data_IF_283807843292
#
_entry.id   IF_283807843292
#
_cell.length_a   1.000
_cell.length_b   1.000
_cell.length_c   1.000
_cell.angle_alpha   90.00
_cell.angle_beta   90.00
_cell.angle_gamma   90.00
#
_symmetry.space_group_name_H-M   'P 1'
#
loop_
_entity.id
_entity.type
_entity.pdbx_description
1 polymer ?
#
# COMPACT_ATOMS: atom_id res chain seq x y z
N UNK A 1 9.11 -8.64 7.23
CA UNK A 1 9.53 -8.70 5.25
C UNK A 1 9.90 -7.48 5.16
N UNK A 2 10.38 -7.79 3.81
CA UNK A 2 10.83 -6.24 2.79
C UNK A 2 9.67 -6.28 2.20
N UNK A 3 9.05 -5.52 2.11
CA UNK A 3 7.93 -4.91 0.55
C UNK A 3 9.51 -4.99 -0.63
N UNK A 4 8.19 -6.18 -1.55
CA UNK A 4 8.75 -6.15 -3.08
C UNK A 4 7.88 -6.00 -4.13
N UNK A 5 7.83 -4.97 -4.77
CA UNK A 5 7.21 -4.50 -5.80
C UNK A 5 6.52 -5.67 -6.66
N UNK A 6 5.47 -5.48 -7.37
CA UNK A 6 4.88 -6.56 -8.63
C UNK A 6 5.98 -5.89 -9.39
N UNK A 7 5.98 -7.62 -10.08
CA UNK A 7 6.86 -7.77 -11.46
C UNK A 7 5.95 -8.02 -12.51
N UNK A 8 4.98 -8.29 -12.74
CA UNK A 8 3.82 -8.29 -13.42
C UNK A 8 3.69 -9.79 -13.79
N UNK A 9 4.82 -10.73 -13.10
CA UNK A 9 4.56 -12.21 -13.21
C UNK A 9 3.84 -12.98 -12.29
N UNK A 10 2.73 -12.46 -12.05
CA UNK A 10 1.79 -12.71 -11.05
C UNK A 10 1.42 -14.25 -11.27
N UNK A 11 1.06 -15.14 -10.51
CA UNK A 11 0.76 -16.12 -10.42
C UNK A 11 -0.39 -16.59 -9.71
N UNK A 12 -1.45 -17.66 -9.79
CA UNK A 12 -2.36 -17.51 -9.41
C UNK A 12 -2.42 -19.31 -7.94
N UNK A 13 -1.51 -19.90 -8.62
CA UNK A 13 -1.38 -21.26 -8.01
C UNK A 13 -0.85 -20.72 -6.26
N UNK A 14 -0.91 -21.51 -5.31
CA UNK A 14 -0.27 -21.93 -4.45
C UNK A 14 -0.92 -20.07 -3.31
N UNK A 15 -0.11 -20.01 -2.29
CA UNK A 15 -0.39 -19.09 -1.11
C UNK A 15 0.36 -18.04 -1.25
N UNK A 16 1.19 -17.58 -2.63
CA UNK A 16 1.99 -16.98 -2.53
C UNK A 16 2.34 -16.46 -4.49
N UNK A 17 2.62 -15.27 -4.55
CA UNK A 17 2.92 -14.71 -5.85
C UNK A 17 4.72 -15.50 -6.18
N UNK A 18 4.45 -16.02 -6.95
CA UNK A 18 6.26 -16.65 -7.69
C UNK A 18 6.82 -15.56 -8.19
N UNK A 19 5.95 -14.50 -8.77
CA UNK A 19 6.96 -13.08 -9.14
C UNK A 19 7.26 -12.39 -8.36
N UNK A 20 6.32 -11.73 -7.11
CA UNK A 20 6.94 -10.88 -6.42
C UNK A 20 7.29 -11.28 -5.27
N UNK A 21 7.06 -12.80 -4.46
CA UNK A 21 7.53 -13.44 -3.53
C UNK A 21 5.94 -13.37 -2.31
N UNK A 22 5.19 -12.13 -2.53
CA UNK A 22 4.29 -11.49 -1.98
C UNK A 22 2.78 -13.18 -1.49
N UNK A 23 2.47 -12.89 -0.44
CA UNK A 23 1.65 -13.72 -0.09
C UNK A 23 0.10 -13.11 -0.56
N UNK A 24 -0.76 -14.01 -1.33
CA UNK A 24 -2.02 -13.77 -2.11
C UNK A 24 -2.45 -12.80 -1.49
N UNK A 25 -3.24 -12.91 -0.31
CA UNK A 25 -3.42 -12.38 0.67
C UNK A 25 -3.34 -10.86 1.20
N UNK A 26 -1.56 -10.49 1.36
CA UNK A 26 -1.19 -9.57 1.24
C UNK A 26 -1.48 -8.77 -0.12
N UNK A 27 -1.39 -9.17 -1.62
CA UNK A 27 -1.58 -8.52 -2.55
C UNK A 27 -3.03 -7.99 -2.99
N UNK A 28 -3.85 -8.82 -1.99
CA UNK A 28 -5.51 -8.60 -2.46
C UNK A 28 -5.36 -7.29 -1.15
N UNK A 29 -4.94 -7.66 -0.09
CA UNK A 29 -4.91 -6.20 1.18
C UNK A 29 -4.38 -5.13 0.35
N UNK A 30 -3.46 -4.89 0.30
CA UNK A 30 -2.75 -4.01 -0.79
C UNK A 30 -3.62 -3.13 -2.20
N UNK A 31 -4.12 -4.03 -2.75
CA UNK A 31 -4.85 -4.33 -3.75
C UNK A 31 -6.28 -2.79 -2.85
N UNK A 32 -6.64 -3.28 -2.12
CA UNK A 32 -7.95 -2.59 -1.57
C UNK A 32 -7.26 -1.52 -0.84
N UNK A 33 -6.39 -1.07 -0.70
CA UNK A 33 -5.75 -0.01 -0.39
C UNK A 33 -6.29 0.91 -1.63
N UNK A 34 -5.67 0.88 -2.28
CA UNK A 34 -5.47 1.38 -3.76
C UNK A 34 -6.89 1.96 -4.41
N UNK A 35 -7.91 0.60 -4.19
CA UNK A 35 -9.09 0.96 -5.00
C UNK A 35 -9.51 2.27 -3.55
N UNK A 36 -9.15 2.13 -2.09
CA UNK A 36 -9.94 3.06 -1.29
C UNK A 36 -9.36 4.06 -1.70
N UNK A 37 -8.08 4.22 -1.98
CA UNK A 37 -7.77 5.61 -2.15
C UNK A 37 -8.03 6.67 -3.35
N UNK A 38 -8.17 5.17 -5.08
CA UNK A 38 -8.76 5.91 -5.92
C UNK A 38 -10.16 6.70 -5.46
N UNK A 39 -11.09 6.11 -4.70
CA UNK A 39 -12.69 6.54 -4.32
C UNK A 39 -12.49 7.43 -3.81
N UNK A 40 -11.54 7.86 -2.83
CA UNK A 40 -11.73 9.26 -2.13
C UNK A 40 -11.24 10.14 -3.08
N UNK A 41 -10.19 9.89 -4.56
CA UNK A 41 -9.64 10.84 -5.52
C UNK A 41 -11.11 10.94 -6.25
N UNK A 42 -12.07 10.06 -7.00
CA UNK A 42 -13.08 10.26 -7.14
C UNK A 42 -14.24 10.94 -6.97
N UNK A 43 -14.17 11.66 -5.37
CA UNK A 43 -15.35 11.73 -4.05
C UNK A 43 -15.12 12.94 -4.04
N UNK A 44 -13.45 13.87 -4.24
CA UNK A 44 -13.26 14.82 -3.84
C UNK A 44 -12.77 15.90 -5.53
N UNK A 45 -12.43 15.26 -6.40
CA UNK A 45 -11.99 15.57 -7.60
C UNK A 45 -11.06 16.91 -7.15
N UNK A 46 -9.85 16.80 -6.79
CA UNK A 46 -8.72 17.60 -6.84
C UNK A 46 -7.75 17.39 -7.95
N UNK A 47 -7.56 18.76 -7.78
CA UNK A 47 -7.48 19.53 -9.31
C UNK A 47 -5.68 18.81 -9.24
N UNK A 48 -5.19 18.73 -8.06
CA UNK A 48 -3.78 18.03 -7.75
C UNK A 48 -3.74 17.06 -6.71
N UNK A 49 -4.13 16.05 -7.59
CA UNK A 49 -4.49 13.99 -7.08
C UNK A 49 -3.18 14.17 -6.42
N UNK A 50 -1.96 14.33 -7.03
CA UNK A 50 -0.56 13.58 -6.67
C UNK A 50 -0.36 13.95 -5.65
N UNK A 51 -0.76 15.47 -5.02
CA UNK A 51 -0.47 15.68 -3.42
C UNK A 51 -0.72 15.44 -2.74
N UNK A 52 -2.32 15.26 -2.84
CA UNK A 52 -2.98 13.77 -1.55
C UNK A 52 -2.14 12.93 -1.56
N UNK A 53 -2.09 12.07 -2.53
CA UNK A 53 -1.04 10.70 -2.49
C UNK A 53 0.35 11.35 -1.73
N UNK A 54 1.12 12.45 -2.23
CA UNK A 54 2.16 12.91 -1.30
C UNK A 54 2.05 12.72 0.36
N UNK A 55 1.29 13.28 0.12
CA UNK A 55 0.47 13.64 2.01
C UNK A 55 0.25 12.48 2.92
N UNK A 56 -0.55 11.48 2.01
CA UNK A 56 -1.28 10.42 2.28
C UNK A 56 -0.03 9.57 2.79
N UNK A 57 0.94 8.94 1.76
CA UNK A 57 2.37 8.75 2.00
C UNK A 57 3.53 8.98 3.50
N UNK A 58 3.36 10.27 3.14
CA UNK A 58 4.38 10.85 4.17
C UNK A 58 3.78 10.91 5.42
N UNK A 59 2.39 10.90 5.63
CA UNK A 59 1.76 10.52 6.82
C UNK A 59 1.72 9.25 7.46
N UNK A 60 1.85 8.72 6.54
CA UNK A 60 1.64 6.81 7.02
C UNK A 60 2.64 6.38 7.31
N UNK A 61 4.24 6.87 7.03
CA UNK A 61 5.27 6.72 7.51
C UNK A 61 5.61 6.88 8.86
N UNK A 62 5.02 8.31 9.01
CA UNK A 62 5.56 8.99 10.04
C UNK A 62 4.84 8.67 11.06
N UNK A 63 3.66 8.45 10.90
CA UNK A 63 2.53 7.29 12.15
C UNK A 63 3.35 6.08 12.51
N UNK A 64 3.95 5.07 11.20
CA UNK A 64 4.30 3.80 11.73
C UNK A 64 5.79 4.03 12.61
N UNK A 65 6.24 5.26 12.37
CA UNK A 65 7.83 5.44 13.02
C UNK A 65 7.60 6.01 14.23
N UNK A 66 6.52 6.94 14.24
CA UNK A 66 5.81 7.08 16.02
C UNK A 66 5.56 6.14 16.82
N UNK A 67 4.42 5.19 16.36
CA UNK A 67 4.15 3.77 16.73
C UNK A 67 5.16 2.90 17.08
N UNK A 68 5.87 2.87 16.28
CA UNK A 68 7.62 2.04 16.96
C UNK A 68 8.20 2.73 17.85
N UNK A 69 8.56 3.84 17.68
CA UNK A 69 9.11 4.77 18.84
C UNK A 69 8.44 4.39 20.20
N UNK A 70 7.05 4.82 19.64
CA UNK A 70 6.36 4.69 21.24
C UNK A 70 6.49 2.95 21.70
N UNK A 71 6.96 1.77 21.16
CA UNK A 71 7.02 0.33 21.52
C UNK A 71 8.39 0.54 22.33
N UNK A 72 9.62 1.05 22.62
CA UNK A 72 10.74 0.88 23.11
C UNK A 72 10.65 1.99 24.17
N UNK A 73 9.68 2.70 24.77
CA UNK A 73 9.80 3.40 25.67
C UNK A 73 8.32 2.61 27.07
#
# INVERSE_FOLDING_TARGET
>A
MKFSPCTDNCTKDGTHCKGCGRSHQEIQSMSAIGVQLLNHLIEYDYDDPEVFVEIVSNKSVKRLLKHQQKKCK
#
